data_IF_573621035017
#
_entry.id   IF_573621035017
#
_cell.length_a   1.000
_cell.length_b   1.000
_cell.length_c   1.000
_cell.angle_alpha   90.00
_cell.angle_beta   90.00
_cell.angle_gamma   90.00
#
_symmetry.space_group_name_H-M   'P 1'
#
loop_
_entity.id
_entity.type
_entity.pdbx_description
1 polymer ?
#
# COMPACT_ATOMS: atom_id res chain seq x y z
N UNK A 1 14.02 12.43 8.89
CA UNK A 1 13.32 11.95 8.58
C UNK A 1 12.99 11.86 7.01
N UNK A 2 14.22 10.86 6.23
CA UNK A 2 14.19 11.00 5.12
C UNK A 2 13.74 9.74 3.71
N UNK A 3 13.07 8.76 5.01
CA UNK A 3 12.06 7.45 4.48
C UNK A 3 10.98 7.63 4.08
N UNK A 4 10.31 8.65 4.14
CA UNK A 4 8.44 8.59 4.73
C UNK A 4 7.88 8.44 3.33
N UNK A 5 8.23 8.84 2.00
CA UNK A 5 7.34 8.70 1.21
C UNK A 5 6.34 9.46 0.90
N UNK A 6 6.78 10.89 1.25
CA UNK A 6 6.13 12.19 2.04
C UNK A 6 4.98 12.74 0.88
N UNK A 7 5.52 13.16 -0.39
CA UNK A 7 4.20 13.37 -1.29
C UNK A 7 3.09 12.40 -1.37
N UNK A 8 3.32 10.89 -1.74
CA UNK A 8 2.57 9.49 -1.75
C UNK A 8 1.33 9.67 -0.13
N UNK A 9 1.98 10.05 0.56
CA UNK A 9 1.56 9.75 2.28
C UNK A 9 0.47 10.86 2.18
N UNK A 10 1.11 12.21 1.78
CA UNK A 10 0.10 13.30 1.56
C UNK A 10 -1.29 13.58 0.64
N UNK A 11 -0.89 13.03 -0.62
CA UNK A 11 -1.83 12.91 -1.89
C UNK A 11 -2.63 11.67 -1.47
N UNK A 12 -2.22 10.73 -1.16
CA UNK A 12 -2.58 8.98 -0.90
C UNK A 12 -2.89 8.79 0.59
N UNK A 13 -3.94 9.66 1.64
CA UNK A 13 -4.24 9.69 3.16
C UNK A 13 -4.51 8.05 2.54
N UNK A 14 -4.62 7.61 3.96
CA UNK A 14 -5.34 6.37 4.50
C UNK A 14 -6.49 6.26 4.94
N UNK A 15 -7.86 6.71 3.99
CA UNK A 15 -9.14 6.83 3.88
C UNK A 15 -9.67 5.29 3.66
N UNK A 16 -9.61 4.56 4.39
CA UNK A 16 -10.28 3.09 3.78
C UNK A 16 -11.71 3.15 3.44
N UNK A 17 -12.62 3.94 3.95
CA UNK A 17 -14.17 3.85 3.15
C UNK A 17 -14.09 4.56 1.76
N UNK A 18 -13.09 5.15 1.33
CA UNK A 18 -12.65 5.99 -0.07
C UNK A 18 -13.12 4.48 -0.81
N UNK A 19 -13.82 5.22 -2.06
CA UNK A 19 -13.95 3.90 -3.09
C UNK A 19 -12.80 3.83 -3.74
N UNK A 20 -12.69 2.55 -4.47
CA UNK A 20 -11.39 2.61 -5.59
C UNK A 20 -11.49 3.40 -6.58
N UNK A 21 -10.34 4.05 -6.69
CA UNK A 21 -10.58 5.22 -7.63
C UNK A 21 -9.52 5.90 -8.29
N UNK A 22 -8.86 6.00 -9.13
CA UNK A 22 -7.74 6.54 -9.55
C UNK A 22 -7.67 8.18 -8.93
N UNK A 23 -6.40 8.76 -9.34
CA UNK A 23 -6.64 10.36 -9.31
C UNK A 23 -5.43 11.06 -9.82
N UNK A 24 -5.48 12.12 -10.21
CA UNK A 24 -4.58 13.04 -10.74
C UNK A 24 -3.18 13.19 -9.40
N UNK A 25 -2.06 13.27 -9.90
CA UNK A 25 -0.70 12.70 -8.39
C UNK A 25 0.03 13.67 -9.53
N UNK A 26 1.27 14.40 -8.59
CA UNK A 26 2.30 15.22 -8.46
C UNK A 26 3.45 13.97 -9.24
N UNK A 27 4.26 14.72 -9.77
CA UNK A 27 5.42 14.06 -10.18
C UNK A 27 6.41 13.67 -8.79
N UNK A 28 6.61 14.56 -7.67
CA UNK A 28 7.05 13.77 -6.80
C UNK A 28 6.05 12.65 -6.04
N UNK A 29 5.13 12.66 -6.11
CA UNK A 29 3.75 11.32 -5.89
C UNK A 29 4.29 9.98 -6.82
N UNK A 30 4.46 10.44 -8.15
CA UNK A 30 5.03 9.15 -8.88
C UNK A 30 6.06 8.49 -8.49
N UNK A 31 7.28 9.86 -8.32
CA UNK A 31 8.34 9.43 -7.92
C UNK A 31 8.54 8.49 -6.67
N UNK A 32 7.78 8.78 -5.82
CA UNK A 32 7.93 8.01 -4.26
C UNK A 32 6.99 6.21 -4.81
N UNK A 33 6.07 6.32 -6.03
CA UNK A 33 5.23 5.33 -6.36
C UNK A 33 6.39 4.67 -7.01
N UNK A 34 7.22 4.83 -8.10
CA UNK A 34 8.17 4.28 -8.56
C UNK A 34 8.85 3.30 -7.79
N UNK A 35 9.44 5.19 -6.34
CA UNK A 35 10.84 3.73 -5.85
C UNK A 35 10.13 3.00 -4.85
N UNK A 36 8.98 3.22 -4.75
CA UNK A 36 8.23 1.75 -3.51
C UNK A 36 8.24 0.27 -4.82
N UNK A 37 8.06 0.37 -5.82
CA UNK A 37 7.75 -0.54 -6.61
C UNK A 37 9.35 -1.17 -6.73
N UNK A 38 10.27 -0.10 -7.13
CA UNK A 38 11.22 -1.04 -6.92
C UNK A 38 11.97 -1.51 -5.92
N UNK A 39 11.85 -0.99 -5.00
CA UNK A 39 11.98 -1.88 -3.47
C UNK A 39 11.51 -2.63 -3.34
N UNK A 40 9.81 -3.14 -3.57
CA UNK A 40 9.44 -4.14 -3.48
C UNK A 40 10.05 -5.30 -4.46
N UNK A 41 9.73 -5.16 -5.30
CA UNK A 41 10.21 -6.15 -7.07
C UNK A 41 11.96 -6.44 -6.50
N UNK A 42 12.80 -5.93 -5.89
CA UNK A 42 14.48 -5.98 -5.74
C UNK A 42 14.21 -6.92 -4.17
N UNK A 43 13.66 -6.74 -3.61
CA UNK A 43 13.50 -7.38 -2.22
C UNK A 43 12.88 -9.03 -2.79
N UNK A 44 11.86 -9.12 -3.20
CA UNK A 44 11.18 -10.46 -3.87
C UNK A 44 11.76 -10.96 -4.62
N UNK A 45 12.72 -10.35 -5.66
CA UNK A 45 13.95 -10.84 -6.59
C UNK A 45 15.12 -11.59 -5.69
N UNK A 46 15.64 -10.92 -4.55
CA UNK A 46 17.00 -11.69 -3.70
C UNK A 46 16.41 -12.20 -2.56
N UNK A 47 15.25 -12.28 -2.32
CA UNK A 47 14.77 -13.04 -1.24
C UNK A 47 13.08 -13.20 -1.28
N UNK A 48 12.67 -13.47 -2.14
CA UNK A 48 11.06 -13.69 -2.16
C UNK A 48 11.33 -15.36 -2.57
N UNK A 49 12.27 -15.79 -2.77
CA UNK A 49 11.86 -17.43 -3.06
C UNK A 49 11.37 -18.21 -2.36
N UNK A 50 11.42 -18.08 -0.65
CA UNK A 50 10.64 -18.72 -0.09
C UNK A 50 9.18 -18.43 0.65
N UNK A 51 8.56 -17.74 -0.55
CA UNK A 51 7.02 -17.31 0.09
C UNK A 51 6.72 -16.21 -0.53
N UNK A 52 5.46 -15.91 -0.63
CA UNK A 52 4.87 -14.78 -1.58
C UNK A 52 5.27 -13.25 -1.15
N UNK A 53 6.18 -13.01 0.35
CA UNK A 53 6.28 -11.78 0.50
C UNK A 53 7.14 -10.91 0.45
N UNK A 54 8.16 -9.82 1.10
CA UNK A 54 9.28 -9.28 0.49
C UNK A 54 10.58 -10.13 0.63
N UNK A 55 10.30 -10.88 1.85
CA UNK A 55 11.86 -11.85 2.13
C UNK A 55 11.34 -13.58 2.32
N UNK A 56 10.13 -13.48 1.51
CA UNK A 56 9.68 -15.23 1.65
C UNK A 56 8.60 -15.05 2.49
N UNK A 57 8.50 -15.36 4.03
CA UNK A 57 7.67 -15.43 4.87
C UNK A 57 7.46 -14.05 5.19
N UNK A 58 5.82 -13.46 5.73
CA UNK A 58 5.19 -12.70 6.45
C UNK A 58 6.27 -12.50 7.77
N UNK A 59 6.89 -11.27 7.56
CA UNK A 59 7.69 -10.25 8.17
C UNK A 59 7.52 -8.49 9.09
N UNK A 60 8.24 -8.31 10.06
CA UNK A 60 8.27 -6.79 10.35
C UNK A 60 8.39 -5.40 9.04
N UNK A 61 8.82 -6.22 7.96
CA UNK A 61 8.80 -5.43 6.89
C UNK A 61 7.36 -5.30 6.06
N UNK A 62 6.62 -6.32 6.17
CA UNK A 62 5.71 -6.38 5.52
C UNK A 62 4.98 -5.63 5.93
N UNK A 63 4.66 -5.87 7.31
CA UNK A 63 3.64 -5.13 8.20
C UNK A 63 3.73 -3.42 8.10
N UNK A 64 5.17 -2.79 8.36
CA UNK A 64 5.53 -1.55 7.62
C UNK A 64 4.93 -1.13 6.73
N UNK A 65 5.07 -1.92 5.60
CA UNK A 65 4.52 -1.27 4.10
C UNK A 65 3.08 -1.78 3.72
N UNK A 66 2.46 -2.33 5.13
CA UNK A 66 0.68 -2.49 4.76
C UNK A 66 -0.02 -1.58 4.44
N UNK A 67 0.40 -0.27 5.12
CA UNK A 67 -0.24 0.98 4.88
C UNK A 67 -0.11 1.50 3.40
N UNK A 68 0.91 1.21 2.98
CA UNK A 68 1.13 1.95 1.44
C UNK A 68 0.91 0.62 0.15
N UNK A 69 0.18 -0.88 0.68
CA UNK A 69 -0.45 -1.62 0.14
C UNK A 69 -1.63 -0.87 -0.02
N UNK A 70 -2.57 -0.52 1.17
CA UNK A 70 -3.77 -0.26 1.11
C UNK A 70 -3.83 1.43 0.45
N UNK A 71 -2.55 2.79 0.40
CA UNK A 71 -3.19 3.16 -0.48
C UNK A 71 -2.68 2.89 -2.50
N UNK A 72 -2.11 2.20 -2.50
CA UNK A 72 -2.08 1.35 -3.72
C UNK A 72 -3.09 0.67 -4.53
N UNK A 73 -4.10 0.13 -3.08
CA UNK A 73 -5.39 0.02 -4.31
C UNK A 73 -6.43 0.58 -3.74
N UNK A 74 -6.19 1.65 -2.91
CA UNK A 74 -7.63 2.63 -2.37
C UNK A 74 -7.34 3.64 -3.86
N UNK A 75 -6.38 3.86 -3.97
CA UNK A 75 -5.96 4.96 -5.26
C UNK A 75 -6.16 4.68 -6.36
N UNK A 76 -5.77 3.07 -6.57
CA UNK A 76 -6.14 2.43 -7.71
C UNK A 76 -4.54 2.60 -8.89
N UNK A 77 -3.58 3.03 -7.84
CA UNK A 77 -2.20 2.82 -8.40
C UNK A 77 -1.71 1.80 -9.67
N UNK A 78 -1.03 2.07 -10.49
CA UNK A 78 -0.83 1.30 -11.67
C UNK A 78 0.25 0.44 -11.23
N UNK A 79 0.45 -0.71 -11.27
CA UNK A 79 1.72 -1.50 -10.77
C UNK A 79 2.06 -2.59 -11.54
N UNK A 80 3.41 -2.75 -11.67
CA UNK A 80 3.99 -3.95 -12.42
C UNK A 80 3.21 -5.52 -12.03
N UNK A 81 3.29 -6.38 -12.44
CA UNK A 81 3.02 -7.87 -12.29
C UNK A 81 3.81 -8.39 -10.72
N UNK A 82 5.11 -8.05 -10.80
CA UNK A 82 5.84 -8.95 -9.11
C UNK A 82 5.04 -7.94 -7.89
N UNK A 83 4.66 -6.47 -8.88
CA UNK A 83 4.20 -5.41 -7.08
C UNK A 83 2.98 -6.10 -7.02
N UNK A 84 1.69 -6.43 -7.68
CA UNK A 84 0.96 -6.29 -8.04
C UNK A 84 0.18 -8.17 -7.39
N UNK A 85 1.52 -8.86 -7.88
CA UNK A 85 1.00 -10.44 -6.96
C UNK A 85 1.60 -10.50 -5.05
N UNK A 86 2.68 -9.19 -5.18
CA UNK A 86 2.71 -9.27 -3.29
C UNK A 86 1.36 -8.27 -2.80
N UNK A 87 1.28 -7.32 -3.52
CA UNK A 87 -0.07 -6.65 -2.79
C UNK A 87 -1.27 -8.07 -2.55
N UNK A 88 -1.68 -8.51 -3.63
CA UNK A 88 -2.55 -9.81 -3.53
C UNK A 88 -2.18 -10.41 -2.27
N UNK A 89 -0.84 -10.64 -2.15
CA UNK A 89 -0.51 -12.00 -1.00
C UNK A 89 -1.10 -11.10 0.63
N UNK A 90 -0.33 -9.68 0.74
CA UNK A 90 -0.48 -8.97 1.77
C UNK A 90 -2.56 -8.67 2.01
N UNK A 91 -2.99 -8.54 0.89
CA UNK A 91 -4.65 -8.27 1.26
C UNK A 91 -5.76 -9.80 1.04
N UNK A 92 -4.66 -10.92 0.86
CA UNK A 92 -5.12 -12.19 1.37
C UNK A 92 -4.77 -12.66 3.23
N UNK A 93 -3.56 -11.79 3.49
CA UNK A 93 -2.71 -12.14 4.88
C UNK A 93 -4.20 -11.88 6.02
N UNK A 94 -4.62 -12.77 6.62
CA UNK A 94 -5.85 -12.71 7.76
C UNK A 94 -5.60 -10.80 8.91
N UNK A 95 -4.35 -11.28 9.30
CA UNK A 95 -4.45 -10.23 9.99
C UNK A 95 -4.78 -8.66 9.42
N UNK A 96 -4.29 -8.54 7.75
CA UNK A 96 -4.38 -7.82 6.95
C UNK A 96 -5.80 -7.35 6.58
N UNK A 97 -6.88 -8.32 6.59
CA UNK A 97 -7.81 -8.31 5.46
C UNK A 97 -8.89 -7.95 7.07
N UNK A 98 -8.24 -8.83 8.20
CA UNK A 98 -9.16 -8.20 9.85
C UNK A 98 -8.83 -6.75 10.50
N UNK A 99 -7.77 -6.14 10.02
CA UNK A 99 -7.51 -4.87 9.79
C UNK A 99 -8.40 -3.81 9.26
N UNK A 100 -8.59 -4.52 7.54
CA UNK A 100 -9.34 -3.52 6.81
C UNK A 100 -10.67 -4.18 7.61
N UNK A 101 -11.25 -4.77 8.00
CA UNK A 101 -12.68 -4.93 8.08
C UNK A 101 -13.16 -4.32 9.43
N UNK A 102 -11.91 -4.47 10.33
CA UNK A 102 -12.45 -3.51 11.67
C UNK A 102 -12.39 -2.04 10.92
N UNK A 103 -11.24 -1.74 10.63
CA UNK A 103 -11.44 -0.52 10.04
C UNK A 103 -12.67 -0.08 8.94
N UNK A 104 -13.12 -0.83 8.22
CA UNK A 104 -14.37 -0.53 7.49
C UNK A 104 -15.56 -0.01 8.68
N UNK A 105 -15.92 -0.85 9.54
CA UNK A 105 -16.99 -0.73 10.93
C UNK A 105 -16.79 0.21 11.21
N UNK A 106 -15.79 0.71 11.70
CA UNK A 106 -15.40 2.32 12.24
C UNK A 106 -16.53 3.07 12.25
N UNK A 107 -17.33 3.99 13.15
CA UNK A 107 -17.97 4.60 12.27
C UNK A 107 -17.63 6.55 12.32
N UNK A 108 -16.48 6.50 12.92
CA UNK A 108 -15.76 8.16 13.01
C UNK A 108 -15.44 8.52 11.59
N UNK A 109 -16.42 9.51 11.06
CA UNK A 109 -15.81 10.10 10.04
C UNK A 109 -14.98 11.85 10.10
N UNK A 110 -13.95 11.48 9.56
CA UNK A 110 -13.70 13.01 9.52
C UNK A 110 -13.41 13.98 8.04
N UNK A 111 -14.86 14.59 8.18
CA UNK A 111 -15.52 14.80 6.75
C UNK A 111 -14.01 15.86 5.83
N UNK A 112 -13.08 16.32 6.86
CA UNK A 112 -11.51 16.39 6.11
C UNK A 112 -11.38 15.80 4.53
N UNK A 113 -11.60 14.48 4.73
CA UNK A 113 -11.27 13.45 4.48
C UNK A 113 -12.30 12.53 3.34
N UNK A 114 -13.32 13.21 3.20
CA UNK A 114 -14.81 12.36 2.83
C UNK A 114 -14.81 12.93 1.16
N UNK A 115 -14.79 14.27 0.79
CA UNK A 115 -14.34 15.11 -0.50
C UNK A 115 -13.23 14.52 -1.96
N UNK A 116 -12.60 13.69 -1.20
CA UNK A 116 -11.71 12.93 -1.93
C UNK A 116 -11.69 11.84 -3.18
#
# INVERSE_FOLDING_TARGET
MHGGFGALRRECGMNIHRPIRAKALSDEARENIARVQEIWTGCRRRYGKAGPFLFGTFTAADAMYAPVVHRFRTYAIEVSQPVREYMEAMLAHPAFAEWTAQALAESLVIERFEAD
#
